data_IF_103926048854
#
_entry.id   IF_103926048854
#
_cell.length_a   1.000
_cell.length_b   1.000
_cell.length_c   1.000
_cell.angle_alpha   90.00
_cell.angle_beta   90.00
_cell.angle_gamma   90.00
#
_symmetry.space_group_name_H-M   'P 1'
#
loop_
_entity.id
_entity.type
_entity.pdbx_description
1 polymer ?
#
# COMPACT_ATOMS: atom_id res chain seq x y z
N UNK A 1 -25.92 -56.57 14.64
CA UNK A 1 -25.05 -56.81 15.09
C UNK A 1 -23.22 -56.11 15.46
N UNK A 2 -23.52 -56.01 17.10
CA UNK A 2 -22.58 -56.12 17.70
C UNK A 2 -20.96 -55.02 17.78
N UNK A 3 -20.95 -54.14 18.00
CA UNK A 3 -20.62 -53.82 19.36
C UNK A 3 -18.42 -53.10 19.76
N UNK A 4 -18.64 -52.93 20.29
CA UNK A 4 -17.25 -52.38 20.58
C UNK A 4 -16.99 -51.18 20.91
N UNK A 5 -17.30 -51.16 22.16
CA UNK A 5 -16.74 -50.12 23.14
C UNK A 5 -15.18 -50.81 23.80
N UNK A 6 -14.59 -49.49 23.75
CA UNK A 6 -13.47 -49.10 24.87
C UNK A 6 -12.60 -47.73 25.22
N UNK A 7 -13.03 -47.29 26.25
CA UNK A 7 -12.55 -46.45 27.21
C UNK A 7 -10.79 -46.75 27.41
N UNK A 8 -10.29 -45.34 27.50
CA UNK A 8 -9.03 -45.74 28.38
C UNK A 8 -8.85 -43.99 29.11
N UNK A 9 -9.77 -44.16 30.28
CA UNK A 9 -9.11 -42.76 30.70
C UNK A 9 -7.52 -42.80 31.06
N UNK A 10 -6.79 -41.61 30.99
CA UNK A 10 -5.68 -41.71 32.16
C UNK A 10 -5.08 -40.36 32.78
N UNK A 11 -5.68 -39.86 34.15
CA UNK A 11 -5.76 -38.73 34.47
C UNK A 11 -3.89 -38.77 35.07
N UNK A 12 -3.66 -37.72 34.76
CA UNK A 12 -2.17 -37.36 36.10
C UNK A 12 -2.01 -36.31 36.25
N UNK A 13 -2.77 -35.62 37.26
CA UNK A 13 -2.68 -35.16 38.76
C UNK A 13 -0.92 -35.24 39.29
N UNK A 14 -0.38 -33.54 38.66
CA UNK A 14 1.16 -33.44 39.37
C UNK A 14 1.04 -31.92 40.13
N UNK A 15 0.05 -32.23 41.20
CA UNK A 15 0.26 -30.89 42.34
C UNK A 15 2.12 -30.51 42.45
N UNK A 16 2.52 -29.43 42.45
CA UNK A 16 3.72 -28.63 42.68
C UNK A 16 3.09 -27.46 43.32
N UNK A 17 3.06 -27.66 45.09
CA UNK A 17 3.24 -26.26 45.65
C UNK A 17 4.79 -25.87 45.95
N UNK A 18 4.83 -24.68 45.34
CA UNK A 18 6.09 -23.69 45.46
C UNK A 18 5.92 -22.59 46.28
N UNK A 19 6.33 -22.50 47.57
CA UNK A 19 6.41 -21.67 49.14
C UNK A 19 6.66 -20.37 48.33
N UNK A 20 5.55 -19.17 48.44
CA UNK A 20 5.96 -17.69 48.65
C UNK A 20 7.02 -17.30 49.53
N UNK A 21 8.07 -17.12 49.72
CA UNK A 21 8.94 -16.23 50.38
C UNK A 21 9.34 -15.07 50.63
N UNK A 22 8.10 -14.28 51.38
CA UNK A 22 7.66 -12.98 51.60
C UNK A 22 9.62 -12.53 51.95
N UNK A 23 10.17 -11.85 51.01
CA UNK A 23 11.28 -10.79 51.70
C UNK A 23 10.76 -9.57 51.41
N UNK A 24 11.01 -9.03 53.38
CA UNK A 24 10.50 -7.24 53.26
C UNK A 24 11.32 -6.84 52.83
N UNK A 25 11.16 -5.84 51.64
CA UNK A 25 11.92 -5.05 51.99
C UNK A 25 11.57 -3.71 52.39
N UNK A 26 12.22 -3.07 53.68
CA UNK A 26 12.63 -2.14 53.98
C UNK A 26 12.44 -0.69 52.94
N UNK A 27 11.00 0.39 53.30
CA UNK A 27 10.93 1.17 52.36
C UNK A 27 11.92 2.05 52.83
N UNK A 28 12.94 2.78 52.63
CA UNK A 28 13.81 3.45 52.86
C UNK A 28 13.07 4.99 52.34
N UNK A 29 12.51 5.94 53.14
CA UNK A 29 11.84 7.53 52.66
C UNK A 29 13.31 8.20 52.17
N UNK A 30 12.42 8.89 50.65
CA UNK A 30 14.07 9.62 49.95
C UNK A 30 13.73 11.01 50.77
N UNK A 31 15.17 11.09 51.15
CA UNK A 31 15.77 12.08 51.38
C UNK A 31 15.64 13.05 50.11
N UNK A 32 15.06 14.19 50.75
CA UNK A 32 14.88 15.54 49.86
C UNK A 32 16.25 16.12 49.51
N UNK A 33 16.86 16.19 48.79
CA UNK A 33 18.27 17.12 48.35
C UNK A 33 18.20 18.73 48.78
N UNK A 34 19.13 18.88 49.57
CA UNK A 34 19.24 20.21 50.40
C UNK A 34 19.39 21.48 49.26
N UNK A 35 19.08 22.60 49.55
CA UNK A 35 18.78 23.75 48.56
C UNK A 35 20.09 24.06 48.25
N UNK A 36 20.31 23.75 47.11
CA UNK A 36 21.48 24.35 46.18
C UNK A 36 21.40 25.64 46.15
N UNK A 37 22.39 26.42 46.03
CA UNK A 37 22.84 28.06 45.95
C UNK A 37 22.04 27.80 44.47
N UNK A 38 21.42 28.66 44.24
CA UNK A 38 21.31 29.31 42.35
C UNK A 38 22.57 29.96 42.35
N UNK A 39 23.30 29.94 41.30
CA UNK A 39 24.35 30.19 40.70
C UNK A 39 23.59 30.99 39.22
N UNK A 40 23.17 32.12 39.39
CA UNK A 40 22.75 32.71 38.11
C UNK A 40 24.09 32.99 36.91
N UNK A 41 23.85 32.11 36.22
CA UNK A 41 24.91 32.48 34.83
C UNK A 41 24.15 33.50 34.13
N UNK A 42 24.74 34.74 33.91
CA UNK A 42 24.10 35.96 32.96
C UNK A 42 24.75 35.04 31.37
N UNK A 43 23.46 34.55 31.38
CA UNK A 43 23.42 33.98 29.62
C UNK A 43 23.81 35.13 28.46
N UNK A 44 24.80 34.76 28.10
CA UNK A 44 25.56 35.69 26.94
C UNK A 44 24.36 36.09 26.00
N UNK A 45 24.55 37.21 25.70
CA UNK A 45 23.57 37.53 24.11
C UNK A 45 23.30 36.64 23.54
N UNK A 46 22.37 36.06 22.63
CA UNK A 46 22.62 34.51 21.70
C UNK A 46 23.25 35.12 20.53
N UNK A 47 24.09 34.79 19.73
CA UNK A 47 24.73 35.00 18.39
C UNK A 47 23.81 34.93 17.81
N UNK A 48 24.02 36.05 17.10
CA UNK A 48 22.20 36.53 15.87
C UNK A 48 22.79 35.29 14.61
N UNK A 49 24.09 34.31 14.38
CA UNK A 49 23.92 33.14 13.65
C UNK A 49 23.29 32.22 14.32
N UNK A 50 22.89 31.81 15.66
CA UNK A 50 22.37 30.97 16.47
C UNK A 50 20.18 30.80 16.27
N UNK A 51 20.24 32.59 15.47
CA UNK A 51 18.88 32.19 15.11
C UNK A 51 18.40 31.98 13.72
N UNK A 52 19.66 32.06 12.31
CA UNK A 52 19.52 31.43 11.62
C UNK A 52 18.92 29.83 11.82
N UNK A 53 19.93 28.96 12.50
CA UNK A 53 19.64 27.82 13.25
C UNK A 53 18.63 27.35 14.01
N UNK A 54 17.49 28.39 14.25
CA UNK A 54 16.37 27.94 15.51
C UNK A 54 15.65 28.21 14.11
N UNK A 55 15.46 28.56 13.28
CA UNK A 55 14.48 28.52 12.28
C UNK A 55 14.03 27.32 11.22
N UNK A 56 15.07 26.23 11.81
CA UNK A 56 14.15 24.84 11.15
C UNK A 56 13.50 24.58 12.54
N UNK A 57 11.83 25.61 12.20
CA UNK A 57 10.90 24.82 13.14
C UNK A 57 10.81 23.52 13.37
N UNK A 58 10.33 22.20 14.39
CA UNK A 58 9.95 21.31 14.31
C UNK A 58 8.92 20.91 13.15
N UNK A 59 9.73 20.40 12.40
CA UNK A 59 8.73 19.62 11.08
C UNK A 59 7.65 18.98 11.22
N UNK A 60 5.90 19.34 11.44
CA UNK A 60 4.86 18.50 11.41
C UNK A 60 5.12 17.23 10.66
N UNK A 61 5.33 16.39 11.40
CA UNK A 61 5.36 14.70 10.38
C UNK A 61 4.21 14.43 9.63
N UNK A 62 4.67 14.00 8.47
CA UNK A 62 3.59 13.54 7.33
C UNK A 62 3.27 12.12 7.42
N UNK A 63 1.95 11.99 8.14
CA UNK A 63 1.28 10.69 7.96
C UNK A 63 0.59 10.24 6.85
N UNK A 64 0.57 11.01 5.84
CA UNK A 64 0.52 10.40 4.43
C UNK A 64 -0.26 11.77 3.32
N UNK A 65 -0.67 11.07 2.36
CA UNK A 65 -1.28 12.26 1.23
C UNK A 65 -2.92 11.56 1.16
N UNK A 66 -3.78 12.41 0.69
CA UNK A 66 -5.43 12.16 0.95
C UNK A 66 -6.14 12.84 -0.48
N UNK A 67 -6.30 12.04 -1.35
CA UNK A 67 -6.80 12.63 -2.30
C UNK A 67 -8.33 12.27 -2.42
N UNK A 68 -9.08 13.20 -2.76
CA UNK A 68 -10.79 13.43 -3.33
C UNK A 68 -10.85 13.67 -5.20
N UNK A 69 -11.28 12.34 -5.43
CA UNK A 69 -11.37 11.98 -6.88
C UNK A 69 -12.57 13.15 -7.61
N UNK A 70 -13.67 13.53 -6.79
CA UNK A 70 -14.71 14.18 -7.15
C UNK A 70 -14.23 15.81 -7.58
N UNK A 71 -12.70 16.22 -6.39
CA UNK A 71 -12.84 17.48 -6.69
C UNK A 71 -11.96 17.55 -7.06
N UNK A 72 -10.43 16.60 -7.58
CA UNK A 72 -9.17 16.58 -7.63
C UNK A 72 -8.17 17.43 -7.39
N UNK A 73 -8.56 17.36 -6.00
CA UNK A 73 -7.79 17.66 -4.77
C UNK A 73 -6.82 16.44 -3.83
N UNK A 74 -5.32 16.68 -3.85
CA UNK A 74 -5.14 16.21 -3.16
C UNK A 74 -4.08 16.99 -1.81
N UNK A 75 -4.50 16.25 -0.65
CA UNK A 75 -4.55 17.25 0.77
C UNK A 75 -2.92 16.50 1.56
N UNK A 76 -2.28 16.81 2.47
CA UNK A 76 -1.49 16.64 3.23
C UNK A 76 -2.20 15.87 4.15
N UNK A 77 -1.95 15.15 4.87
CA UNK A 77 -2.73 14.40 6.24
C UNK A 77 -1.12 15.08 7.21
N UNK A 78 -0.99 15.52 8.18
CA UNK A 78 -0.04 16.16 8.98
C UNK A 78 -0.19 15.82 10.27
N UNK A 79 0.43 15.19 10.98
CA UNK A 79 0.85 14.89 12.60
C UNK A 79 0.59 13.68 12.76
N UNK A 80 0.42 12.57 13.66
CA UNK A 80 0.02 11.10 13.78
C UNK A 80 -1.19 10.79 14.12
N UNK A 81 -1.33 9.61 14.21
CA UNK A 81 -2.50 9.24 14.50
C UNK A 81 -3.43 9.65 15.99
N UNK A 82 -4.75 9.96 15.85
CA UNK A 82 -4.74 10.93 17.37
C UNK A 82 -4.68 12.12 17.62
N UNK A 83 -3.67 12.57 16.96
CA UNK A 83 -3.24 14.05 16.75
C UNK A 83 -2.65 14.71 15.33
N UNK A 84 -3.81 14.79 14.34
CA UNK A 84 -3.73 15.07 12.92
C UNK A 84 -4.34 15.96 12.42
N UNK A 85 -4.16 16.53 11.42
CA UNK A 85 -5.02 17.62 10.89
C UNK A 85 -4.41 17.27 9.28
N UNK A 86 -5.64 18.37 8.17
CA UNK A 86 -5.32 18.10 7.07
C UNK A 86 -4.72 19.44 6.30
N UNK A 87 -3.28 19.29 5.68
CA UNK A 87 -2.91 20.40 5.02
C UNK A 87 -4.07 21.06 4.44
N UNK A 88 -3.30 22.32 3.91
CA UNK A 88 -3.83 23.00 2.57
C UNK A 88 -3.97 22.13 0.80
N UNK A 89 -4.75 22.78 0.27
CA UNK A 89 -5.22 21.22 -1.02
C UNK A 89 -3.45 21.89 -1.44
N UNK A 90 -2.73 20.88 -2.13
CA UNK A 90 -2.05 20.78 -3.23
C UNK A 90 -2.85 20.51 -4.59
N UNK A 91 -1.97 21.89 -5.52
CA UNK A 91 -2.52 21.18 -6.82
C UNK A 91 -2.16 20.28 -7.70
N UNK A 92 -3.42 19.54 -8.28
CA UNK A 92 -3.17 18.00 -9.38
C UNK A 92 -2.73 18.51 -10.01
N UNK A 93 -1.95 17.74 -11.10
CA UNK A 93 -1.80 17.81 -12.57
C UNK A 93 -3.53 17.64 -13.74
N UNK A 94 -3.42 18.60 -14.06
CA UNK A 94 -5.08 18.94 -14.81
C UNK A 94 -4.92 17.85 -15.91
N UNK A 95 -6.19 17.15 -15.94
CA UNK A 95 -6.74 16.11 -16.98
C UNK A 95 -5.94 14.75 -16.22
N UNK A 96 -5.98 14.17 -14.86
CA UNK A 96 -5.68 13.23 -14.36
C UNK A 96 -6.82 12.24 -14.64
N UNK A 97 -7.28 11.34 -15.16
CA UNK A 97 -8.61 10.63 -14.59
C UNK A 97 -8.28 9.66 -13.42
N UNK A 98 -7.03 9.10 -12.74
CA UNK A 98 -6.94 8.46 -11.30
C UNK A 98 -5.75 8.56 -10.89
N UNK A 99 -5.55 8.50 -9.48
CA UNK A 99 -3.98 8.76 -8.40
C UNK A 99 -4.07 7.61 -7.86
N UNK A 100 -3.26 6.79 -8.05
CA UNK A 100 -2.89 5.54 -7.35
C UNK A 100 -1.39 5.41 -6.47
N UNK A 101 -1.58 5.55 -4.97
CA UNK A 101 -0.84 6.27 -3.87
C UNK A 101 -0.10 4.85 -3.89
N UNK A 102 1.17 4.73 -3.76
CA UNK A 102 2.27 3.31 -3.45
C UNK A 102 1.84 3.45 -1.65
N UNK A 103 2.05 1.81 -1.55
CA UNK A 103 1.63 1.90 -0.27
C UNK A 103 2.19 2.76 1.36
N UNK A 104 3.85 3.14 0.95
CA UNK A 104 4.42 3.93 1.34
C UNK A 104 4.18 5.26 1.21
N UNK A 105 3.43 5.64 0.59
CA UNK A 105 2.89 6.87 0.05
C UNK A 105 4.20 8.19 -0.29
N UNK A 106 5.29 7.57 -1.15
CA UNK A 106 6.96 8.46 -1.15
C UNK A 106 6.41 8.81 -2.87
N UNK A 107 4.86 7.95 -2.93
CA UNK A 107 5.33 8.65 -4.62
C UNK A 107 3.47 8.05 -4.93
N UNK A 108 3.26 8.37 -6.13
CA UNK A 108 2.06 8.04 -6.95
C UNK A 108 2.05 7.45 -8.14
N UNK A 109 0.99 6.89 -8.67
CA UNK A 109 0.68 6.88 -10.65
C UNK A 109 0.07 7.37 -10.76
N UNK A 110 0.03 8.30 -11.91
CA UNK A 110 -0.92 9.35 -12.45
C UNK A 110 -1.16 8.74 -13.48
N UNK A 111 -2.69 8.57 -13.90
CA UNK A 111 -3.27 8.08 -14.87
C UNK A 111 -3.94 9.16 -15.47
N UNK A 112 -3.65 9.60 -16.80
CA UNK A 112 -4.47 10.73 -17.32
C UNK A 112 -6.03 10.06 -17.65
N UNK A 113 -6.75 11.32 -18.09
CA UNK A 113 -8.03 11.36 -18.90
C UNK A 113 -8.19 11.05 -20.45
N UNK A 114 -7.10 11.59 -20.82
CA UNK A 114 -6.25 11.19 -22.70
C UNK A 114 -4.73 11.19 -22.50
N UNK A 115 -4.46 10.42 -22.96
CA UNK A 115 -2.99 10.62 -23.68
C UNK A 115 -2.42 9.20 -23.18
N UNK A 116 -1.02 9.23 -23.94
CA UNK A 116 -0.40 7.82 -23.73
C UNK A 116 0.44 7.56 -22.87
N UNK A 117 0.68 8.30 -21.65
CA UNK A 117 1.80 7.90 -20.80
C UNK A 117 1.30 8.08 -19.73
N UNK A 118 1.67 7.25 -18.83
CA UNK A 118 1.69 7.03 -17.22
C UNK A 118 2.30 7.64 -16.70
N UNK A 119 2.12 8.52 -16.03
CA UNK A 119 3.33 9.68 -14.75
C UNK A 119 3.17 8.75 -13.72
N UNK A 120 4.59 9.16 -13.36
CA UNK A 120 5.39 9.23 -11.96
C UNK A 120 5.22 10.28 -10.88
N UNK A 121 4.83 10.57 -10.17
CA UNK A 121 5.23 11.66 -9.04
C UNK A 121 6.16 11.41 -7.61
N UNK A 122 6.34 11.66 -7.62
CA UNK A 122 7.20 11.53 -6.36
C UNK A 122 6.96 12.40 -5.09
N UNK A 123 7.06 12.20 -3.92
CA UNK A 123 6.82 13.44 -2.74
C UNK A 123 8.06 13.69 -1.69
N UNK A 124 8.79 14.40 -1.51
CA UNK A 124 9.52 14.56 -0.84
C UNK A 124 9.26 15.67 0.77
N UNK A 125 8.95 15.28 1.22
CA UNK A 125 8.33 15.81 2.84
C UNK A 125 7.16 16.21 2.46
N UNK A 126 7.14 17.69 2.72
CA UNK A 126 5.60 18.21 2.52
C UNK A 126 5.41 19.04 1.28
N UNK A 127 7.07 18.96 -0.06
CA UNK A 127 6.75 19.27 -1.21
C UNK A 127 6.57 18.28 -2.15
N UNK A 128 5.52 18.42 -3.07
CA UNK A 128 5.40 17.72 -4.17
C UNK A 128 7.17 17.81 -5.17
N UNK A 129 7.50 16.30 -5.64
CA UNK A 129 8.46 16.35 -6.32
C UNK A 129 8.48 16.35 -7.80
N UNK A 130 9.05 15.96 -8.59
CA UNK A 130 9.45 15.81 -9.75
C UNK A 130 7.85 14.95 -10.21
N UNK A 131 7.36 15.89 -11.44
CA UNK A 131 6.72 14.37 -12.41
C UNK A 131 7.21 13.85 -13.50
N UNK A 132 7.53 12.43 -13.72
CA UNK A 132 7.99 12.02 -14.61
C UNK A 132 7.22 10.52 -15.71
N UNK A 133 7.88 10.63 -16.43
CA UNK A 133 6.57 9.85 -17.43
C UNK A 133 7.55 8.60 -17.64
N UNK A 134 6.42 7.57 -17.14
CA UNK A 134 7.01 5.63 -17.81
C UNK A 134 6.46 5.42 -19.31
N UNK A 135 7.67 5.14 -19.79
CA UNK A 135 7.61 5.24 -21.05
C UNK A 135 7.16 3.51 -21.17
N UNK A 136 5.91 3.88 -22.34
CA UNK A 136 5.62 1.97 -22.94
C UNK A 136 4.58 1.61 -21.45
N UNK A 137 4.62 2.02 -20.46
CA UNK A 137 3.73 1.42 -19.17
C UNK A 137 2.12 1.82 -19.97
N UNK A 138 1.06 0.72 -19.64
CA UNK A 138 -0.50 1.03 -19.48
C UNK A 138 -0.51 2.38 -19.20
N UNK A 139 -1.35 3.47 -20.09
CA UNK A 139 -1.52 4.85 -19.58
C UNK A 139 -2.66 5.16 -18.31
N UNK A 140 -3.84 3.92 -18.71
CA UNK A 140 -4.89 4.26 -18.34
C UNK A 140 -5.19 2.63 -17.43
N UNK A 141 -4.48 1.84 -16.66
CA UNK A 141 -4.74 0.85 -16.43
C UNK A 141 -6.15 0.57 -15.20
N UNK A 142 -7.16 -0.15 -15.20
CA UNK A 142 -8.34 -0.78 -14.69
C UNK A 142 -7.54 -0.97 -13.26
N UNK A 143 -6.58 -1.89 -13.25
CA UNK A 143 -6.23 -2.52 -12.14
C UNK A 143 -4.97 -1.84 -11.97
N UNK A 144 -4.50 -1.47 -10.68
CA UNK A 144 -3.00 -1.35 -10.39
C UNK A 144 -3.02 -1.73 -9.36
N UNK A 145 -1.73 -2.80 -8.38
CA UNK A 145 -1.30 -3.50 -7.71
C UNK A 145 -0.10 -3.35 -7.12
N UNK A 146 0.71 -2.93 -6.25
CA UNK A 146 1.42 -2.17 -5.88
C UNK A 146 2.18 -3.64 -4.77
N UNK A 147 3.35 -3.64 -4.98
CA UNK A 147 3.94 -4.61 -3.78
C UNK A 147 4.24 -3.81 -2.81
N UNK A 148 4.17 -4.84 -1.69
CA UNK A 148 4.15 -4.10 -0.07
C UNK A 148 5.30 -3.27 0.07
N UNK A 149 6.21 -3.81 -0.29
CA UNK A 149 7.43 -2.60 -0.08
C UNK A 149 7.58 -1.41 -1.24
N UNK A 150 6.19 -1.29 -2.01
CA UNK A 150 6.49 -0.19 -3.00
C UNK A 150 7.76 -0.14 -4.05
N UNK A 151 8.16 -1.06 -4.48
CA UNK A 151 8.99 -0.98 -5.27
C UNK A 151 8.99 -1.27 -6.80
N UNK A 152 7.93 -2.39 -7.02
CA UNK A 152 7.01 -2.81 -7.78
C UNK A 152 5.58 -2.22 -8.25
N UNK A 153 4.87 -2.18 -8.99
CA UNK A 153 3.36 -1.92 -9.57
C UNK A 153 3.35 -2.93 -10.57
N UNK A 154 2.36 -3.57 -11.03
CA UNK A 154 1.49 -4.21 -11.47
C UNK A 154 0.27 -3.38 -12.26
N UNK A 155 0.28 -3.75 -13.59
CA UNK A 155 -0.83 -3.06 -14.23
C UNK A 155 -1.91 -3.98 -15.25
N UNK A 156 -2.96 -3.95 -14.66
CA UNK A 156 -3.61 -4.45 -15.78
C UNK A 156 -4.75 -3.40 -16.96
N UNK A 157 -4.70 -3.41 -17.89
CA UNK A 157 -5.68 -2.63 -19.12
C UNK A 157 -6.78 -3.75 -19.46
N UNK A 158 -8.28 -3.69 -19.21
CA UNK A 158 -9.15 -4.80 -19.79
C UNK A 158 -9.01 -4.35 -21.40
N UNK A 159 -9.08 -2.69 -21.39
CA UNK A 159 -9.35 -2.39 -23.28
C UNK A 159 -8.21 -2.81 -24.12
N UNK A 160 -6.82 -2.87 -23.26
CA UNK A 160 -5.39 -3.45 -23.79
C UNK A 160 -5.45 -5.21 -24.03
N UNK A 161 -6.35 -5.67 -22.83
CA UNK A 161 -6.14 -7.49 -22.75
C UNK A 161 -4.59 -7.08 -22.31
N UNK A 162 -4.00 -6.93 -21.21
CA UNK A 162 -2.66 -7.07 -21.43
C UNK A 162 -2.31 -6.66 -19.83
N UNK A 163 -1.30 -7.17 -19.37
CA UNK A 163 -0.77 -7.33 -18.05
C UNK A 163 0.58 -6.22 -18.36
N UNK A 164 1.19 -5.40 -17.36
CA UNK A 164 2.63 -5.05 -17.48
C UNK A 164 3.05 -5.03 -16.14
N UNK A 165 4.40 -4.87 -15.32
CA UNK A 165 5.18 -5.17 -14.18
C UNK A 165 6.36 -4.07 -14.59
N UNK A 166 5.83 -3.00 -13.62
CA UNK A 166 6.54 -2.10 -13.38
C UNK A 166 7.72 -1.99 -12.40
N UNK A 167 8.87 -2.41 -12.62
CA UNK A 167 10.00 -2.24 -11.35
C UNK A 167 10.95 -1.21 -10.85
N UNK A 168 11.56 -0.61 -9.95
CA UNK A 168 12.34 -0.06 -9.50
C UNK A 168 11.88 1.20 -9.05
N UNK A 169 10.65 1.21 -8.48
CA UNK A 169 9.68 2.51 -8.44
C UNK A 169 10.45 2.66 -7.17
N UNK A 170 10.57 4.63 -6.60
CA UNK A 170 10.45 5.46 -7.84
C UNK A 170 11.61 5.98 -8.82
N UNK A 171 12.57 5.18 -7.78
CA UNK A 171 13.77 6.22 -8.50
C UNK A 171 14.55 5.62 -10.01
N UNK A 172 13.98 4.57 -10.67
CA UNK A 172 14.43 4.14 -11.52
C UNK A 172 13.09 3.13 -12.52
N UNK A 173 12.31 3.55 -12.63
CA UNK A 173 11.27 2.58 -13.40
C UNK A 173 11.47 2.14 -14.45
N UNK A 174 11.42 1.08 -14.81
CA UNK A 174 11.49 0.22 -15.55
C UNK A 174 10.50 -0.98 -15.96
N UNK A 175 9.87 -0.99 -17.50
CA UNK A 175 8.57 -1.89 -17.42
C UNK A 175 9.42 -3.51 -18.16
N UNK A 176 9.21 -4.10 -16.97
CA UNK A 176 10.29 -5.58 -16.77
C UNK A 176 9.72 -6.69 -17.29
N UNK A 177 8.05 -6.85 -17.49
CA UNK A 177 7.60 -7.71 -18.33
C UNK A 177 6.17 -6.93 -18.71
N UNK A 178 5.78 -7.84 -19.59
CA UNK A 178 4.40 -7.47 -20.72
C UNK A 178 4.07 -8.95 -20.46
N UNK A 179 2.63 -9.10 -20.00
CA UNK A 179 2.00 -10.86 -20.26
C UNK A 179 0.49 -10.40 -20.72
N UNK A 180 0.63 -11.07 -22.33
CA UNK A 180 -0.88 -10.14 -23.28
C UNK A 180 -1.67 -11.34 -22.45
N UNK A 181 -3.26 -10.72 -22.85
CA UNK A 181 -4.10 -11.50 -22.66
C UNK A 181 -4.79 -12.81 -22.56
N UNK A 182 -4.18 -13.60 -23.65
CA UNK A 182 -4.07 -14.77 -24.30
C UNK A 182 -3.09 -15.59 -23.81
N UNK A 183 -2.66 -15.23 -22.61
CA UNK A 183 -1.51 -16.07 -21.74
C UNK A 183 -2.15 -15.96 -20.21
N UNK A 184 -3.28 -15.02 -19.87
CA UNK A 184 -3.76 -14.93 -18.59
C UNK A 184 -5.20 -16.09 -18.57
N UNK A 185 -5.00 -16.60 -17.62
CA UNK A 185 -6.01 -17.61 -17.48
C UNK A 185 -7.82 -17.29 -18.11
N UNK A 186 -8.18 -16.17 -17.58
CA UNK A 186 -9.35 -15.76 -17.50
C UNK A 186 -9.14 -13.82 -17.37
N UNK A 187 -9.96 -13.79 -16.94
CA UNK A 187 -10.13 -11.75 -16.89
C UNK A 187 -10.36 -11.63 -15.41
N UNK A 188 -8.71 -10.99 -14.98
CA UNK A 188 -8.44 -9.98 -14.04
C UNK A 188 -9.22 -9.57 -13.37
N UNK A 189 -10.03 -9.95 -11.87
CA UNK A 189 -10.56 -9.28 -11.16
C UNK A 189 -9.73 -8.26 -9.97
N UNK A 190 -8.96 -9.11 -9.17
CA UNK A 190 -7.91 -9.17 -8.89
C UNK A 190 -6.51 -8.84 -8.84
N UNK A 191 -5.13 -8.53 -8.37
CA UNK A 191 -3.88 -8.30 -8.95
C UNK A 191 -3.05 -8.09 -7.78
N UNK A 192 -2.21 -9.05 -7.49
CA UNK A 192 -1.27 -8.59 -6.57
C UNK A 192 -0.06 -8.86 -7.06
N UNK A 193 1.02 -8.07 -6.73
CA UNK A 193 2.74 -8.45 -6.88
C UNK A 193 3.46 -8.41 -5.58
N UNK A 194 3.97 -9.07 -5.59
CA UNK A 194 5.46 -9.32 -4.53
C UNK A 194 6.41 -8.68 -4.62
N UNK A 195 7.07 -8.39 -3.52
CA UNK A 195 8.53 -7.00 -3.71
C UNK A 195 9.62 -7.62 -4.03
N UNK A 196 9.50 -8.76 -4.95
CA UNK A 196 10.58 -9.51 -5.46
C UNK A 196 10.51 -9.06 -7.29
N UNK A 197 9.36 -7.99 -7.29
CA UNK A 197 9.25 -7.64 -9.01
C UNK A 197 8.99 -9.04 -9.82
N UNK A 198 8.76 -10.39 -9.42
CA UNK A 198 8.68 -11.36 -10.18
C UNK A 198 7.33 -12.22 -10.18
N UNK A 199 7.48 -12.49 -8.74
CA UNK A 199 6.03 -13.14 -8.52
C UNK A 199 4.56 -12.55 -8.75
N UNK A 200 3.75 -12.96 -9.48
CA UNK A 200 2.34 -12.05 -9.64
C UNK A 200 1.62 -13.06 -9.09
N UNK A 201 0.32 -12.71 -8.64
CA UNK A 201 -0.61 -13.37 -8.26
C UNK A 201 -1.91 -12.30 -8.94
N UNK A 202 -3.23 -13.29 -9.84
CA UNK A 202 -4.12 -13.06 -10.38
C UNK A 202 -5.83 -13.78 -9.21
N UNK A 203 -6.41 -12.74 -9.52
CA UNK A 203 -7.45 -13.00 -9.22
C UNK A 203 -9.26 -12.78 -10.27
N UNK A 204 -8.87 -14.45 -10.61
CA UNK A 204 -9.82 -14.27 -11.96
C UNK A 204 -11.52 -14.03 -11.93
N UNK A 205 -12.50 -13.50 -13.08
CA UNK A 205 -13.70 -13.56 -12.57
C UNK A 205 -14.89 -14.41 -12.49
N UNK A 206 -13.40 -16.08 -11.85
CA UNK A 206 -14.45 -17.43 -11.80
C UNK A 206 -13.97 -17.93 -10.16
N UNK A 207 -13.48 -16.70 -9.81
CA UNK A 207 -13.03 -16.64 -8.17
C UNK A 207 -11.67 -17.68 -8.06
N UNK A 208 -10.94 -17.91 -9.49
CA UNK A 208 -9.25 -18.41 -9.16
C UNK A 208 -8.55 -17.62 -8.78
N UNK A 209 -7.67 -18.43 -7.92
CA UNK A 209 -6.42 -17.49 -7.53
C UNK A 209 -5.24 -18.59 -8.53
N UNK A 210 -4.39 -17.38 -9.52
CA UNK A 210 -3.60 -18.56 -10.08
C UNK A 210 -1.95 -17.40 -9.73
N UNK A 211 -1.03 -18.03 -9.72
CA UNK A 211 0.22 -17.57 -9.74
C UNK A 211 0.72 -17.69 -11.26
N UNK A 212 0.99 -16.77 -11.53
CA UNK A 212 1.80 -16.33 -13.18
C UNK A 212 3.37 -16.32 -13.09
N UNK A 213 3.87 -17.57 -13.17
CA UNK A 213 5.55 -17.74 -12.94
C UNK A 213 6.31 -16.65 -14.01
N UNK A 214 7.24 -16.38 -13.96
CA UNK A 214 7.80 -15.91 -14.88
C UNK A 214 8.24 -16.45 -16.29
N UNK A 215 8.69 -17.61 -16.06
CA UNK A 215 8.74 -18.62 -17.28
C UNK A 215 7.79 -19.75 -17.03
N UNK A 216 6.87 -19.89 -17.90
CA UNK A 216 5.79 -21.17 -18.16
C UNK A 216 4.47 -20.83 -18.25
N UNK A 217 3.46 -21.47 -17.61
CA UNK A 217 1.90 -21.30 -17.77
C UNK A 217 1.90 -20.83 -16.39
N UNK A 218 0.29 -20.00 -16.23
CA UNK A 218 -0.35 -19.84 -15.01
C UNK A 218 -0.38 -21.10 -14.35
N UNK A 219 -0.11 -21.52 -12.83
CA UNK A 219 -0.68 -22.44 -12.35
C UNK A 219 -1.60 -21.89 -11.20
N UNK A 220 -2.71 -22.63 -11.25
CA UNK A 220 -4.20 -22.56 -10.56
C UNK A 220 -3.41 -22.54 -8.60
N UNK A 221 -3.56 -21.73 -8.00
CA UNK A 221 -3.60 -22.14 -6.71
C UNK A 221 -4.86 -22.19 -5.82
N UNK A 222 -5.69 -21.71 -5.99
CA UNK A 222 -6.64 -21.83 -5.00
C UNK A 222 -8.23 -21.47 -5.72
N UNK A 223 -9.40 -21.98 -5.64
CA UNK A 223 -10.93 -21.76 -6.24
C UNK A 223 -11.40 -21.41 -4.72
N UNK A 224 -11.95 -20.06 -5.25
CA UNK A 224 -12.58 -19.46 -3.94
C UNK A 224 -14.00 -19.95 -4.12
N UNK A 225 -15.27 -19.75 -3.13
CA UNK A 225 -16.99 -19.36 -3.40
C UNK A 225 -17.19 -18.30 -4.02
N UNK A 226 -16.53 -17.01 -3.73
CA UNK A 226 -16.98 -15.69 -3.91
C UNK A 226 -15.22 -14.57 -3.48
N UNK A 227 -14.61 -14.86 -4.52
CA UNK A 227 -13.28 -13.96 -3.94
C UNK A 227 -13.42 -12.53 -4.18
N UNK A 228 -12.88 -11.94 -2.94
CA UNK A 228 -13.07 -10.55 -2.89
C UNK A 228 -11.86 -9.39 -2.76
N UNK A 229 -11.05 -10.64 -2.82
CA UNK A 229 -9.68 -9.46 -2.48
C UNK A 229 -7.94 -10.27 -2.20
N UNK A 230 -7.15 -10.11 -2.67
CA UNK A 230 -5.98 -10.03 -2.44
C UNK A 230 -5.09 -9.67 -2.01
N UNK A 231 -3.59 -9.48 -1.33
CA UNK A 231 -2.44 -9.10 -1.55
C UNK A 231 -1.31 -10.08 -0.30
N UNK A 232 -0.04 -9.53 -1.44
CA UNK A 232 1.09 -10.26 -0.69
C UNK A 232 1.62 -9.94 0.61
N UNK A 233 1.69 -10.54 1.42
CA UNK A 233 2.07 -10.40 2.74
C UNK A 233 3.61 -9.99 2.63
N UNK A 234 4.20 -9.10 3.39
CA UNK A 234 5.31 -7.99 3.31
C UNK A 234 6.49 -8.90 3.50
N UNK A 235 7.50 -8.88 2.37
CA UNK A 235 8.77 -9.82 2.63
C UNK A 235 8.45 -10.98 2.46
N UNK A 236 7.18 -11.78 2.60
CA UNK A 236 7.08 -13.23 1.88
C UNK A 236 6.74 -13.34 0.51
N UNK A 237 7.30 -14.81 0.26
CA UNK A 237 6.39 -15.16 -0.67
C UNK A 237 4.44 -15.44 -0.65
N UNK A 238 4.09 -15.13 0.69
CA UNK A 238 2.67 -15.44 0.56
C UNK A 238 1.90 -14.34 0.90
N UNK A 239 1.16 -15.05 -0.22
CA UNK A 239 -0.36 -14.62 -0.50
C UNK A 239 -1.76 -14.16 0.32
N UNK A 240 -2.41 -13.26 0.87
CA UNK A 240 -3.31 -13.41 1.56
C UNK A 240 -4.70 -13.02 0.97
N UNK A 241 -5.54 -13.82 1.39
CA UNK A 241 -6.76 -14.04 -0.05
C UNK A 241 -8.01 -13.77 0.95
N UNK A 242 -9.18 -13.55 0.58
CA UNK A 242 -10.50 -13.30 1.13
C UNK A 242 -11.71 -13.91 0.39
N UNK A 243 -12.40 -14.85 1.00
CA UNK A 243 -13.47 -15.77 0.21
C UNK A 243 -14.75 -15.37 0.96
N UNK A 244 -15.35 -14.49 0.18
CA UNK A 244 -16.70 -13.66 1.22
C UNK A 244 -17.59 -15.15 1.28
N UNK A 245 -17.93 -15.95 0.04
CA UNK A 245 -18.74 -16.97 0.29
C UNK A 245 -18.55 -17.82 1.49
N UNK A 246 -17.48 -18.18 2.27
CA UNK A 246 -16.59 -19.11 2.73
C UNK A 246 -17.04 -18.50 4.53
N UNK A 247 -16.83 -17.02 4.12
CA UNK A 247 -16.58 -15.62 5.48
C UNK A 247 -15.06 -16.02 6.28
N UNK A 248 -13.93 -16.68 4.83
CA UNK A 248 -12.76 -17.45 5.27
C UNK A 248 -11.62 -16.35 4.82
N UNK A 249 -10.68 -15.84 6.20
CA UNK A 249 -9.67 -15.28 5.11
C UNK A 249 -8.20 -16.30 5.13
N UNK A 250 -7.80 -16.56 4.22
CA UNK A 250 -6.40 -17.63 4.23
C UNK A 250 -5.15 -17.41 3.47
N UNK A 251 -4.18 -17.98 3.81
CA UNK A 251 -2.80 -17.35 3.26
C UNK A 251 -2.12 -18.72 2.45
N UNK A 252 -2.00 -18.03 1.38
CA UNK A 252 -1.09 -19.40 0.58
C UNK A 252 0.49 -19.08 0.91
N UNK A 253 0.88 -19.86 1.24
CA UNK A 253 2.37 -19.66 1.56
C UNK A 253 3.01 -20.33 0.49
N UNK A 254 4.31 -19.80 0.26
CA UNK A 254 4.99 -20.04 -1.02
C UNK A 254 4.36 -20.60 -2.40
N UNK A 255 4.10 -19.50 -2.74
CA UNK A 255 3.08 -19.54 -4.08
C UNK A 255 3.60 -19.93 -5.39
N UNK A 256 5.22 -19.38 -5.23
CA UNK A 256 6.43 -20.16 -6.29
C UNK A 256 6.53 -21.63 -6.35
N UNK A 257 6.56 -22.21 -4.97
CA UNK A 257 6.72 -23.24 -4.64
C UNK A 257 5.92 -24.57 -4.41
N UNK A 258 6.30 -24.86 -3.31
CA UNK A 258 4.75 -26.24 -3.46
C UNK A 258 3.70 -25.34 -1.95
N UNK A 259 2.64 -24.66 -3.05
CA UNK A 259 1.99 -23.56 -2.28
C UNK A 259 1.23 -24.38 -0.96
N UNK A 260 1.16 -24.46 0.03
CA UNK A 260 0.51 -24.47 1.05
C UNK A 260 -0.73 -23.26 1.69
N UNK A 261 -1.97 -24.12 2.11
CA UNK A 261 -3.13 -23.34 2.84
C UNK A 261 -3.11 -23.32 4.27
N UNK A 262 -3.33 -22.03 4.34
CA UNK A 262 -3.24 -21.73 6.29
C UNK A 262 -4.33 -21.14 6.09
N UNK A 263 -5.37 -21.84 6.90
CA UNK A 263 -6.74 -20.86 7.32
C UNK A 263 -6.23 -19.74 8.50
N UNK A 264 -6.61 -18.59 8.27
CA UNK A 264 -5.98 -17.09 8.82
C UNK A 264 -7.11 -16.95 9.91
N UNK A 265 -8.46 -16.87 9.19
CA UNK A 265 -9.98 -16.47 10.39
C UNK A 265 -11.07 -17.48 9.62
N UNK A 266 -11.92 -17.25 10.55
CA UNK A 266 -13.36 -17.98 9.58
C UNK A 266 -14.42 -17.55 10.94
N UNK A 267 -15.55 -17.46 10.18
CA UNK A 267 -16.63 -16.67 10.48
C UNK A 267 -16.60 -15.47 10.48
N UNK A 268 -16.15 -15.05 9.12
CA UNK A 268 -15.51 -13.50 9.07
C UNK A 268 -17.33 -12.98 8.32
N UNK A 269 -18.26 -12.10 8.69
CA UNK A 269 -19.09 -11.67 8.70
C UNK A 269 -19.28 -10.09 8.51
N UNK A 270 -20.73 -9.85 7.60
CA UNK A 270 -20.77 -8.41 7.77
C UNK A 270 -19.89 -7.92 6.70
N UNK A 271 -19.21 -8.44 5.54
CA UNK A 271 -18.38 -8.10 4.42
C UNK A 271 -19.40 -7.56 3.21
N UNK A 272 -20.71 -7.07 3.23
CA UNK A 272 -21.16 -7.20 1.96
C UNK A 272 -20.94 -5.76 1.67
N UNK A 273 -20.76 -5.85 -0.09
CA UNK A 273 -20.64 -5.10 -0.89
C UNK A 273 -19.16 -5.05 -1.49
N UNK A 274 -18.62 -4.24 -1.51
CA UNK A 274 -17.27 -4.15 -2.24
C UNK A 274 -16.34 -4.26 -1.02
N UNK A 275 -15.57 -5.09 -1.01
CA UNK A 275 -14.23 -5.64 -0.04
C UNK A 275 -12.94 -4.66 -0.51
N UNK A 276 -12.49 -4.54 0.83
CA UNK A 276 -10.88 -3.94 0.74
C UNK A 276 -10.48 -4.91 1.45
N UNK A 277 -9.37 -5.39 0.71
CA UNK A 277 -7.86 -6.36 1.50
C UNK A 277 -6.76 -5.34 1.26
N UNK A 278 -5.59 -5.18 2.65
CA UNK A 278 -4.70 -4.75 2.82
C UNK A 278 -3.72 -5.03 3.91
N UNK A 279 -2.41 -5.71 3.42
CA UNK A 279 -1.53 -6.18 4.21
C UNK A 279 -0.90 -5.16 4.78
N UNK A 280 -0.35 -5.10 6.08
CA UNK A 280 0.79 -4.68 6.72
C UNK A 280 2.09 -5.78 7.63
N UNK A 281 3.07 -4.96 8.05
CA UNK A 281 4.09 -5.72 9.21
C UNK A 281 3.45 -6.69 10.24
N UNK A 282 2.14 -5.68 10.39
CA UNK A 282 1.17 -6.65 11.94
C UNK A 282 0.51 -7.68 11.54
N UNK A 283 -0.24 -6.99 10.17
CA UNK A 283 -1.37 -8.28 9.91
C UNK A 283 -2.12 -7.90 8.33
N UNK A 284 -3.13 -8.29 8.23
CA UNK A 284 -3.98 -8.10 7.12
C UNK A 284 -5.14 -7.53 8.02
N UNK A 285 -5.58 -6.42 6.79
CA UNK A 285 -7.11 -5.64 7.41
C UNK A 285 -8.13 -5.88 6.21
N UNK A 286 -8.75 -6.20 6.78
CA UNK A 286 -10.43 -6.31 5.72
C UNK A 286 -11.58 -5.58 5.92
N UNK A 287 -11.94 -4.87 4.81
CA UNK A 287 -12.96 -3.76 5.56
C UNK A 287 -14.02 -3.85 4.44
N UNK A 288 -15.49 -3.13 4.50
CA UNK A 288 -16.31 -3.49 3.63
C UNK A 288 -17.02 -2.00 3.68
N UNK A 289 -17.67 -2.14 2.23
CA UNK A 289 -18.28 -0.54 1.96
C UNK A 289 -19.82 -0.71 2.48
N UNK A 290 -20.32 -1.42 2.72
CA UNK A 290 -21.42 -2.04 3.72
C UNK A 290 -21.63 -2.34 4.66
N UNK A 291 -20.49 -2.58 5.36
CA UNK A 291 -20.42 -2.55 6.91
C UNK A 291 -19.73 -1.58 8.26
N UNK A 292 -20.01 -1.49 8.90
CA UNK A 292 -19.55 -0.63 9.99
C UNK A 292 -18.76 -1.22 11.00
N UNK A 293 -18.09 -2.34 10.51
CA UNK A 293 -16.90 -2.51 11.52
C UNK A 293 -15.74 -3.44 9.76
N UNK A 294 -14.30 -3.74 10.62
CA UNK A 294 -13.30 -4.04 9.55
C UNK A 294 -12.68 -5.13 10.59
N UNK A 295 -12.22 -6.71 9.98
CA UNK A 295 -11.69 -7.36 10.45
C UNK A 295 -10.53 -7.13 10.13
N UNK A 296 -9.38 -7.16 11.84
CA UNK A 296 -7.58 -7.19 11.52
C UNK A 296 -7.19 -8.56 12.47
N UNK A 297 -6.38 -9.33 11.14
CA UNK A 297 -5.86 -10.22 11.32
C UNK A 297 -4.79 -10.55 11.53
N UNK A 298 -4.16 -10.70 13.13
CA UNK A 298 -2.70 -10.90 12.98
C UNK A 298 -2.28 -12.04 12.40
N UNK A 299 -1.16 -11.80 11.39
CA UNK A 299 -0.62 -12.87 10.66
C UNK A 299 0.80 -13.72 11.52
N UNK A 300 1.04 -13.76 12.85
CA UNK A 300 1.88 -14.43 13.42
C UNK A 300 0.80 -14.91 14.74
N UNK A 301 -0.29 -14.52 14.94
CA UNK A 301 -0.98 -15.23 15.91
C UNK A 301 -2.04 -15.78 15.75
N UNK A 302 -2.47 -16.03 14.46
CA UNK A 302 -3.35 -16.19 14.04
C UNK A 302 -4.58 -15.57 14.21
N UNK A 303 -5.16 -14.73 14.73
CA UNK A 303 -5.92 -14.22 15.44
C UNK A 303 -6.51 -13.02 14.84
N UNK A 304 -7.76 -13.02 14.67
CA UNK A 304 -8.63 -11.97 14.01
C UNK A 304 -9.48 -11.21 15.33
N UNK A 305 -9.86 -10.04 14.64
CA UNK A 305 -10.53 -9.40 16.16
C UNK A 305 -11.54 -8.23 15.30
N UNK A 306 -12.72 -8.06 15.10
CA UNK A 306 -13.56 -7.14 14.63
C UNK A 306 -13.38 -5.92 15.14
N UNK A 307 -13.12 -4.41 14.33
CA UNK A 307 -13.05 -3.39 14.95
C UNK A 307 -14.51 -2.37 14.71
N UNK A 308 -15.15 -2.31 15.88
CA UNK A 308 -16.28 -1.19 15.19
C UNK A 308 -15.87 -0.04 14.68
N UNK A 309 -16.56 0.04 13.49
CA UNK A 309 -16.45 1.50 12.95
C UNK A 309 -17.27 2.51 13.16
N UNK A 310 -16.97 3.91 12.87
CA UNK A 310 -18.11 4.93 13.57
C UNK A 310 -19.19 4.65 12.12
N UNK A 311 -19.05 4.59 10.97
CA UNK A 311 -19.69 4.44 9.94
C UNK A 311 -19.04 3.56 8.41
N UNK A 312 -19.75 3.20 7.86
CA UNK A 312 -19.13 2.63 6.45
C UNK A 312 -17.72 3.21 5.83
N UNK A 313 -16.96 2.34 6.07
CA UNK A 313 -15.66 3.14 4.90
C UNK A 313 -15.75 2.82 3.80
N UNK A 314 -15.14 3.84 3.14
CA UNK A 314 -15.32 3.83 1.44
C UNK A 314 -13.86 4.03 0.58
N UNK A 315 -13.15 3.15 1.43
CA UNK A 315 -11.34 2.95 1.07
C UNK A 315 -10.80 2.41 2.09
N UNK A 316 -9.37 1.83 1.80
CA UNK A 316 -8.41 1.20 2.48
C UNK A 316 -7.32 1.50 2.00
N UNK A 317 -6.86 3.01 2.23
CA UNK A 317 -5.68 3.36 1.67
C UNK A 317 -4.47 3.27 2.40
N UNK A 318 -3.55 2.25 2.57
CA UNK A 318 -2.32 3.21 3.13
C UNK A 318 -1.57 4.27 3.06
N UNK A 319 -1.08 4.42 4.33
CA UNK A 319 -0.58 5.74 4.91
C UNK A 319 0.61 5.40 4.84
N UNK A 320 1.89 6.84 5.28
CA UNK A 320 2.94 6.57 5.07
C UNK A 320 4.08 5.10 6.40
N UNK A 321 3.24 5.50 7.38
CA UNK A 321 3.07 4.67 8.25
C UNK A 321 2.67 2.97 7.99
N UNK A 322 3.39 2.09 8.64
CA UNK A 322 3.13 0.72 7.87
C UNK A 322 2.24 0.03 9.14
N UNK A 323 0.60 -0.04 8.76
CA UNK A 323 -0.22 -0.26 9.53
C UNK A 323 -1.05 0.54 9.89
N UNK A 324 -0.62 1.94 9.54
CA UNK A 324 -1.85 3.17 8.96
C UNK A 324 -2.63 2.92 8.35
N UNK A 325 -4.28 3.45 8.10
CA UNK A 325 -5.15 3.26 7.16
C UNK A 325 -5.75 4.25 6.83
N UNK A 326 -6.20 4.98 5.68
CA UNK A 326 -7.28 6.00 5.80
C UNK A 326 -8.64 5.06 5.38
N UNK A 327 -9.36 4.90 5.71
CA UNK A 327 -10.50 4.48 5.98
C UNK A 327 -11.86 5.69 5.24
N UNK A 328 -11.84 6.56 5.10
CA UNK A 328 -13.05 7.49 4.74
C UNK A 328 -11.79 9.22 4.76
N UNK A 329 -12.43 9.41 3.45
CA UNK A 329 -11.87 10.71 3.33
C UNK A 329 -13.18 11.33 2.20
N UNK A 330 -13.66 12.71 2.60
CA UNK A 330 -14.59 13.67 2.13
C UNK A 330 -14.22 14.93 1.65
N UNK A 331 -13.94 16.28 1.65
CA UNK A 331 -13.93 17.08 1.75
C UNK A 331 -15.03 17.49 2.54
N UNK A 332 -14.94 18.13 3.57
CA UNK A 332 -15.54 19.23 4.22
C UNK A 332 -16.18 17.86 5.52
N UNK A 333 -15.73 17.01 5.35
CA UNK A 333 -15.85 15.77 6.37
C UNK A 333 -14.76 15.13 7.21
N UNK A 334 -15.16 14.98 8.39
CA UNK A 334 -13.73 14.16 9.17
C UNK A 334 -13.28 13.16 8.39
N UNK A 335 -11.76 12.92 8.04
CA UNK A 335 -11.38 11.56 7.71
C UNK A 335 -11.11 11.03 8.52
N UNK A 336 -11.21 9.62 8.49
CA UNK A 336 -10.90 8.35 9.82
C UNK A 336 -9.56 7.51 9.20
N UNK A 337 -9.00 7.29 10.23
CA UNK A 337 -7.74 6.56 10.63
C UNK A 337 -8.02 5.46 10.84
N UNK A 338 -7.56 4.60 10.58
CA UNK A 338 -7.15 2.82 11.40
C UNK A 338 -5.60 3.37 11.87
N UNK A 339 -5.20 3.10 13.19
CA UNK A 339 -4.38 3.22 13.65
C UNK A 339 -4.10 1.27 14.01
N UNK A 340 -3.03 0.64 13.40
CA UNK A 340 -3.32 -1.25 13.57
C UNK A 340 -1.97 -1.69 14.25
N UNK A 341 -1.42 -0.33 14.52
CA UNK A 341 0.07 -0.83 15.01
C UNK A 341 0.17 -0.86 16.39
N UNK A 342 -0.74 -0.67 17.25
CA UNK A 342 -1.31 -0.48 18.65
C UNK A 342 -1.81 -2.15 19.18
N UNK A 343 -1.06 -2.34 20.18
CA UNK A 343 -2.78 -3.61 20.80
C UNK A 343 -3.70 -3.27 20.46
N UNK A 344 -4.18 -2.59 20.70
CA UNK A 344 -5.86 -1.99 20.37
C UNK A 344 -5.60 -1.42 19.09
N UNK A 345 -6.26 -1.52 18.27
CA UNK A 345 -6.63 -1.13 17.33
C UNK A 345 -7.59 -0.08 17.16
N UNK A 346 -7.12 1.45 17.16
CA UNK A 346 -7.72 2.56 17.16
C UNK A 346 -8.50 2.97 15.74
N UNK A 347 -9.31 3.96 16.29
CA UNK A 347 -9.58 4.60 14.83
C UNK A 347 -9.81 6.40 15.26
N UNK A 348 -9.16 6.79 14.43
CA UNK A 348 -9.01 8.32 15.06
C UNK A 348 -9.41 9.12 13.60
N UNK A 349 -9.55 10.08 14.17
CA UNK A 349 -10.71 11.53 13.55
C UNK A 349 -9.69 12.14 13.30
N UNK A 350 -9.24 13.24 11.52
CA UNK A 350 -8.90 14.10 11.32
C UNK A 350 -10.11 15.24 11.25
N UNK A 351 -10.20 16.41 11.81
CA UNK A 351 -11.14 17.48 11.62
C UNK A 351 -11.38 17.48 9.98
N UNK A 352 -12.26 18.22 9.85
CA UNK A 352 -12.65 18.66 7.93
C UNK A 352 -11.35 19.75 7.91
N UNK A 353 -10.76 19.85 7.29
CA UNK A 353 -9.48 21.27 6.71
C UNK A 353 -10.44 22.60 6.55
N UNK A 354 -10.03 23.62 7.08
CA UNK A 354 -10.55 24.34 6.01
C UNK A 354 -10.82 24.95 4.89
N UNK A 355 -11.95 25.44 4.39
CA UNK A 355 -12.55 25.42 2.89
C UNK A 355 -11.48 25.74 2.15
N UNK A 356 -11.18 25.30 0.80
CA UNK A 356 -9.71 25.57 0.19
C UNK A 356 -10.35 27.59 -0.10
N UNK A 357 -9.34 27.52 0.00
CA UNK A 357 -9.48 28.89 -0.29
C UNK A 357 -9.51 29.55 -1.41
N UNK A 358 -10.37 30.40 -2.16
CA UNK A 358 -10.59 30.33 -3.50
C UNK A 358 -9.60 30.77 -4.59
N UNK A 359 -8.51 30.42 -4.23
CA UNK A 359 -6.99 30.50 -4.85
C UNK A 359 -6.05 29.40 -4.91
N UNK A 360 -6.55 27.91 -5.18
CA UNK A 360 -5.07 27.26 -5.13
C UNK A 360 -3.96 27.80 -5.24
N UNK A 361 -2.40 27.15 -4.83
CA UNK A 361 -2.09 28.21 -5.19
C UNK A 361 -0.97 26.90 -6.41
N UNK A 362 -0.94 27.74 -7.99
CA UNK A 362 -0.76 26.78 -8.64
C UNK A 362 0.80 26.41 -8.63
N UNK A 363 0.68 25.14 -8.61
CA UNK A 363 1.97 24.39 -9.18
C UNK A 363 3.06 24.97 -10.08
N UNK A 364 4.12 25.57 -9.69
CA UNK A 364 5.41 25.96 -9.94
C UNK A 364 5.37 24.49 -11.19
N UNK A 365 4.90 25.17 -12.73
CA UNK A 365 5.62 24.16 -13.30
C UNK A 365 7.15 24.46 -13.59
N UNK A 366 8.02 23.54 -13.37
CA UNK A 366 9.63 23.21 -12.90
C UNK A 366 9.72 21.85 -13.89
N UNK A 367 9.57 22.16 -15.48
CA UNK A 367 10.26 21.13 -16.20
C UNK A 367 10.48 19.35 -15.87
N UNK A 368 9.42 18.75 -17.08
CA UNK A 368 9.48 17.85 -17.19
C UNK A 368 11.17 17.24 -17.25
N UNK A 369 12.29 16.90 -16.55
CA UNK A 369 13.05 16.28 -16.72
C UNK A 369 13.17 14.73 -17.00
N UNK A 370 13.02 14.74 -18.68
CA UNK A 370 13.35 13.65 -19.18
C UNK A 370 14.58 12.72 -18.27
N UNK A 371 14.49 11.74 -18.08
CA UNK A 371 15.65 10.99 -17.27
C UNK A 371 16.75 10.47 -18.89
N UNK A 372 17.62 10.99 -19.12
CA UNK A 372 18.12 10.74 -20.33
C UNK A 372 19.26 9.60 -19.64
N UNK A 373 19.20 8.61 -20.30
CA UNK A 373 20.49 7.53 -20.23
C UNK A 373 21.81 8.18 -20.59
N UNK A 374 22.58 8.22 -19.16
CA UNK A 374 23.87 8.08 -19.46
C UNK A 374 25.00 7.52 -19.89
N UNK A 375 24.97 7.67 -21.50
CA UNK A 375 25.98 7.95 -22.10
C UNK A 375 26.75 8.81 -22.33
N UNK A 376 27.90 9.58 -22.17
CA UNK A 376 29.18 9.89 -22.37
C UNK A 376 28.82 10.34 -24.15
N UNK A 377 28.53 11.87 -24.00
CA UNK A 377 30.31 12.44 -25.31
C UNK A 377 29.05 14.48 -24.75
N UNK A 378 30.67 15.26 -25.07
CA UNK A 378 30.67 16.06 -25.63
C UNK A 378 29.73 17.44 -25.01
N UNK A 379 30.26 18.59 -24.89
CA UNK A 379 28.89 19.72 -25.30
C UNK A 379 29.23 20.18 -26.21
N UNK A 380 28.07 20.61 -27.28
CA UNK A 380 28.32 21.44 -27.87
C UNK A 380 27.06 22.47 -27.98
N UNK A 381 26.78 23.70 -27.55
CA UNK A 381 26.26 24.62 -27.77
C UNK A 381 25.49 25.10 -29.15
N UNK A 382 23.89 25.04 -29.02
CA UNK A 382 23.22 25.73 -29.80
C UNK A 382 21.92 25.69 -29.19
N UNK A 383 21.18 26.81 -28.66
CA UNK A 383 19.86 27.12 -28.05
C UNK A 383 18.76 26.79 -29.62
N UNK A 384 17.82 26.18 -28.76
CA UNK A 384 16.53 25.87 -29.28
C UNK A 384 15.26 25.45 -28.38
N UNK A 385 14.46 26.45 -28.61
CA UNK A 385 12.55 25.66 -28.43
C UNK A 385 12.27 24.18 -27.69
N UNK A 386 11.37 24.93 -26.78
CA UNK A 386 10.83 24.20 -25.78
C UNK A 386 9.20 22.99 -26.85
N UNK A 387 9.96 22.01 -27.35
CA UNK A 387 9.20 21.32 -27.74
C UNK A 387 9.04 19.80 -26.93
N UNK A 388 7.42 19.31 -26.43
CA UNK A 388 7.35 18.23 -25.73
C UNK A 388 8.34 16.85 -26.13
N UNK A 389 9.19 16.42 -25.43
CA UNK A 389 10.12 14.60 -25.67
C UNK A 389 8.84 14.04 -26.02
N UNK A 390 8.11 13.66 -26.79
CA UNK A 390 7.64 12.35 -27.42
C UNK A 390 8.76 11.48 -26.85
N UNK A 391 8.39 10.27 -26.41
CA UNK A 391 8.61 9.06 -26.03
C UNK A 391 9.18 8.09 -27.68
N UNK A 392 10.10 8.42 -27.85
CA UNK A 392 10.53 7.95 -29.08
C UNK A 392 11.74 6.84 -29.22
N UNK A 393 11.01 5.75 -29.53
CA UNK A 393 11.88 3.97 -29.36
C UNK A 393 11.45 3.45 -28.50
N UNK A 394 10.42 2.70 -28.56
CA UNK A 394 10.23 0.67 -28.12
C UNK A 394 10.20 0.50 -29.69
N UNK A 395 11.21 -0.89 -29.78
CA UNK A 395 10.72 -1.36 -31.32
C UNK A 395 10.09 -1.94 -30.80
N UNK A 396 8.59 -1.56 -32.55
CA UNK A 396 7.63 -2.90 -32.34
C UNK A 396 7.73 -3.91 -32.43
N UNK A 397 7.58 -4.88 -31.66
CA UNK A 397 7.51 -6.48 -31.49
C UNK A 397 7.69 -7.17 -32.92
N UNK A 398 8.78 -7.94 -33.36
CA UNK A 398 8.87 -8.58 -34.81
C UNK A 398 7.62 -9.42 -34.73
N UNK A 399 7.09 -9.63 -35.42
CA UNK A 399 5.85 -10.36 -35.94
C UNK A 399 6.26 -11.90 -36.15
N UNK A 400 5.95 -12.74 -35.44
CA UNK A 400 5.94 -14.13 -35.13
C UNK A 400 5.98 -14.64 -36.41
N UNK A 401 7.08 -15.50 -36.88
CA UNK A 401 7.10 -15.95 -37.95
C UNK A 401 5.83 -17.14 -38.51
N UNK A 402 5.20 -16.79 -39.31
CA UNK A 402 4.53 -17.90 -39.47
C UNK A 402 4.51 -19.34 -39.73
N UNK A 403 3.87 -20.06 -39.41
CA UNK A 403 3.49 -21.78 -39.04
C UNK A 403 3.72 -22.19 -40.85
N UNK A 404 4.53 -22.90 -40.71
CA UNK A 404 4.48 -23.97 -41.75
C UNK A 404 3.65 -24.61 -42.23
N UNK A 405 2.85 -24.45 -43.76
CA UNK A 405 1.55 -25.49 -43.91
C UNK A 405 1.66 -26.68 -43.46
N UNK A 406 0.88 -26.93 -42.59
CA UNK A 406 0.32 -28.40 -42.28
C UNK A 406 0.12 -29.20 -43.92
N UNK A 407 0.92 -30.62 -44.09
CA UNK A 407 0.96 -31.54 -44.83
C UNK A 407 0.21 -32.34 -44.38
N UNK A 408 -1.26 -32.38 -45.14
CA UNK A 408 -2.46 -33.41 -44.82
C UNK A 408 -1.73 -34.57 -45.54
N UNK A 409 -1.56 -35.73 -45.06
CA UNK A 409 -1.30 -37.39 -45.16
C UNK A 409 -2.45 -37.94 -45.09
#
# INVERSE_FOLDING_TARGET
>A
MRSGIRRSLLALLCLGLSQLQAAGQKTEAPRYPEQGQIVVHQEAAPNRDDANNAAQGMQTPVLGFVSSAEQGELRLLLGIPGASALGEPLAVPAGLRDLFFAPNQTYALLAPKAGDVLGLMTFQGVEEGAVASICGAIPQPDIVAFSPGASTAALYSRAEGRLQVITGLPGSPQLTRIVPGSDLPDEVQYLAVADDGVTLAEGTAHNAVYVLPQLGLPRLLYTAGDLQGMAFAPRTGDLVAFDRAAGTAFLLQDVEGASSYVLLADGLSGLDGNVFLQTSRAGAVIASTKSNSLWEINLQSLQAQNVPLPGMPQMLQPLRISGDFLLFFRTGLPAWILDSNSAEPGISFVPAGAAPSKHPRPLPFSTIHVLKDSQSAQPDLVSQGASGAACTGVPEPTPAPKPPPRTTY
#
